data_IF_328190870861
#
_entry.id   IF_328190870861
#
_cell.length_a   1.000
_cell.length_b   1.000
_cell.length_c   1.000
_cell.angle_alpha   90.00
_cell.angle_beta   90.00
_cell.angle_gamma   90.00
#
_symmetry.space_group_name_H-M   'P 1'
#
loop_
_entity.id
_entity.type
_entity.pdbx_description
1 polymer ?
#
# COMPACT_ATOMS: atom_id res chain seq x y z
N UNK A 1 58.83 62.67 -21.08
CA UNK A 1 58.82 62.34 -19.74
C UNK A 1 58.17 61.97 -18.53
N UNK A 2 56.94 61.27 -18.18
CA UNK A 2 57.40 59.91 -18.30
C UNK A 2 55.73 59.21 -18.54
N UNK A 3 55.52 58.59 -19.31
CA UNK A 3 53.82 57.92 -19.45
C UNK A 3 54.01 56.62 -18.73
N UNK A 4 53.04 56.27 -17.56
CA UNK A 4 52.90 55.10 -16.58
C UNK A 4 51.65 54.47 -16.71
N UNK A 5 51.38 53.55 -17.25
CA UNK A 5 49.86 53.24 -17.21
C UNK A 5 50.17 52.10 -16.01
N UNK A 6 48.53 52.68 -15.53
CA UNK A 6 48.57 52.06 -14.10
C UNK A 6 47.52 50.47 -14.42
N UNK A 7 47.98 49.60 -13.66
CA UNK A 7 47.60 48.16 -14.02
C UNK A 7 46.13 47.93 -13.77
N UNK A 8 45.52 46.72 -14.37
CA UNK A 8 44.27 46.44 -14.41
C UNK A 8 44.27 45.89 -13.52
N UNK A 9 42.86 45.66 -12.68
CA UNK A 9 42.05 45.19 -11.87
C UNK A 9 40.75 44.98 -12.06
N UNK A 10 39.90 44.19 -12.81
CA UNK A 10 38.30 43.83 -13.25
C UNK A 10 37.82 42.44 -11.81
N UNK A 11 37.37 43.09 -11.39
CA UNK A 11 35.73 42.26 -11.35
C UNK A 11 35.39 40.73 -10.40
N UNK A 12 34.20 41.30 -9.51
CA UNK A 12 33.39 39.82 -9.19
C UNK A 12 34.04 39.27 -8.14
N UNK A 13 33.56 39.20 -6.90
CA UNK A 13 33.55 37.78 -6.40
C UNK A 13 32.21 37.04 -6.39
N UNK A 14 32.67 35.60 -6.64
CA UNK A 14 31.47 35.23 -7.20
C UNK A 14 30.84 34.26 -5.72
N UNK A 15 29.53 34.26 -5.63
CA UNK A 15 28.99 34.00 -4.61
C UNK A 15 28.56 32.44 -5.21
N UNK A 16 29.16 31.67 -4.84
CA UNK A 16 28.83 29.84 -4.82
C UNK A 16 27.63 29.63 -4.48
N UNK A 17 26.33 29.50 -4.99
CA UNK A 17 25.70 29.12 -4.32
C UNK A 17 25.71 27.63 -4.21
N UNK A 18 25.56 27.16 -2.60
CA UNK A 18 25.32 25.43 -2.58
C UNK A 18 24.02 25.18 -2.96
N UNK A 19 23.84 24.47 -4.51
CA UNK A 19 22.67 23.70 -4.39
C UNK A 19 22.63 23.05 -3.97
N UNK A 20 22.18 22.50 -2.51
CA UNK A 20 21.76 20.70 -2.37
C UNK A 20 20.86 20.04 -3.16
N UNK A 21 21.69 19.24 -3.51
CA UNK A 21 21.08 17.90 -4.32
C UNK A 21 19.75 17.44 -2.90
N UNK A 22 18.67 17.77 -3.13
CA UNK A 22 17.56 16.65 -2.34
C UNK A 22 17.54 15.53 -2.60
N UNK A 23 18.40 14.34 -2.00
CA UNK A 23 18.20 13.02 -2.47
C UNK A 23 16.35 13.18 -2.62
N UNK A 24 16.17 12.75 -3.57
CA UNK A 24 14.76 11.87 -3.99
C UNK A 24 14.21 11.24 -3.18
N UNK A 25 13.20 11.45 -1.60
CA UNK A 25 12.81 10.50 -0.82
C UNK A 25 12.04 9.76 -1.83
N UNK A 26 13.14 8.71 -1.71
CA UNK A 26 12.61 6.92 -2.36
C UNK A 26 12.02 6.57 -0.96
N UNK A 27 10.35 5.89 -2.04
CA UNK A 27 9.56 5.68 -1.02
C UNK A 27 9.79 4.23 -0.48
N UNK A 28 9.35 4.31 0.75
CA UNK A 28 9.88 3.27 1.81
C UNK A 28 8.90 1.95 1.39
N UNK A 29 9.81 0.72 1.61
CA UNK A 29 9.15 -0.20 1.36
C UNK A 29 7.95 -0.77 2.52
N UNK A 30 6.95 -1.42 2.20
CA UNK A 30 6.18 -2.11 3.50
C UNK A 30 6.58 -3.20 3.93
N UNK A 31 7.25 -3.57 4.91
CA UNK A 31 7.83 -4.97 5.52
C UNK A 31 6.31 -5.90 5.07
N UNK A 32 7.00 -7.14 5.00
CA UNK A 32 6.44 -8.02 4.38
C UNK A 32 5.82 -8.99 5.68
N UNK A 33 5.03 -7.53 6.80
CA UNK A 33 5.21 -8.30 8.16
C UNK A 33 3.91 -7.82 8.50
N UNK A 34 2.96 -8.56 9.22
CA UNK A 34 1.46 -8.38 9.76
C UNK A 34 0.82 -8.80 8.40
N UNK A 35 -0.78 -8.40 9.45
CA UNK A 35 -1.79 -9.05 9.07
C UNK A 35 -3.03 -8.14 8.20
N UNK A 36 -3.58 -8.10 7.26
CA UNK A 36 -5.01 -7.24 7.13
C UNK A 36 -6.27 -8.18 7.16
N UNK A 37 -6.96 -7.85 8.17
CA UNK A 37 -8.33 -8.05 9.06
C UNK A 37 -9.32 -7.74 8.00
N UNK A 38 -10.32 -8.59 7.49
CA UNK A 38 -11.55 -8.09 6.53
C UNK A 38 -12.98 -8.54 6.91
N UNK A 39 -13.77 -7.31 8.37
CA UNK A 39 -15.20 -8.18 8.94
C UNK A 39 -16.02 -7.81 7.73
N UNK A 40 -16.52 -9.03 6.91
CA UNK A 40 -17.56 -9.01 6.41
C UNK A 40 -19.08 -8.57 6.77
N UNK A 41 -19.71 -7.93 6.19
CA UNK A 41 -21.09 -6.65 6.52
C UNK A 41 -22.17 -8.07 6.64
N UNK A 42 -22.96 -7.56 7.63
CA UNK A 42 -24.12 -8.30 8.01
C UNK A 42 -25.18 -8.62 6.69
N UNK A 43 -24.89 -7.06 5.55
CA UNK A 43 -25.56 -7.41 4.93
C UNK A 43 -25.23 -7.88 3.60
N UNK A 44 -23.64 -8.86 3.56
CA UNK A 44 -23.25 -9.49 2.75
C UNK A 44 -23.64 -10.88 2.84
N UNK A 45 -23.30 -11.40 4.61
CA UNK A 45 -23.45 -12.42 4.84
C UNK A 45 -24.93 -12.85 4.34
N UNK A 46 -25.54 -12.16 4.74
CA UNK A 46 -26.99 -12.38 4.82
C UNK A 46 -27.29 -12.81 3.08
N UNK A 47 -27.03 -11.88 2.51
CA UNK A 47 -26.66 -12.27 0.66
C UNK A 47 -26.36 -13.82 0.60
N UNK A 48 -25.04 -14.15 1.35
CA UNK A 48 -24.87 -15.15 1.04
C UNK A 48 -25.44 -16.70 1.58
N UNK A 49 -25.80 -16.39 2.89
CA UNK A 49 -26.75 -17.36 3.13
C UNK A 49 -27.93 -17.74 3.32
N UNK A 50 -28.41 -16.71 2.98
CA UNK A 50 -29.98 -16.86 2.19
C UNK A 50 -30.03 -17.54 0.76
N UNK A 51 -29.07 -17.11 0.05
CA UNK A 51 -28.88 -17.91 -1.09
C UNK A 51 -27.79 -19.09 -1.15
N UNK A 52 -27.46 -20.39 -0.22
CA UNK A 52 -26.78 -20.85 0.21
C UNK A 52 -25.48 -20.83 -0.78
N UNK A 53 -24.67 -19.40 -0.40
CA UNK A 53 -23.60 -19.26 -1.01
C UNK A 53 -22.44 -19.35 0.14
N UNK A 54 -21.57 -20.64 0.12
CA UNK A 54 -20.40 -20.35 1.34
C UNK A 54 -19.28 -20.13 0.84
N UNK A 55 -18.49 -18.80 2.18
CA UNK A 55 -16.98 -18.52 1.40
C UNK A 55 -16.39 -19.05 2.48
N UNK A 56 -15.10 -19.04 2.11
CA UNK A 56 -14.40 -20.21 2.78
C UNK A 56 -12.57 -19.68 2.21
N UNK A 57 -11.64 -19.30 2.96
CA UNK A 57 -10.56 -18.94 2.76
C UNK A 57 -9.58 -19.97 1.99
N UNK A 58 -8.52 -19.14 0.70
CA UNK A 58 -7.57 -20.00 0.21
C UNK A 58 -6.31 -19.86 1.08
N UNK A 59 -5.29 -20.64 1.50
CA UNK A 59 -4.22 -20.43 2.10
C UNK A 59 -3.23 -19.34 1.30
N UNK A 60 -2.57 -18.63 2.10
CA UNK A 60 -1.80 -18.23 3.11
C UNK A 60 -3.12 -17.45 4.66
N UNK A 61 -4.62 -17.51 3.51
CA UNK A 61 -5.85 -16.52 4.42
C UNK A 61 -6.05 -17.35 5.21
N UNK A 62 -6.77 -16.75 6.33
CA UNK A 62 -7.41 -17.71 7.63
C UNK A 62 -8.90 -16.67 7.70
N UNK A 63 -9.87 -17.64 8.17
CA UNK A 63 -11.04 -17.14 8.45
C UNK A 63 -12.09 -18.04 10.05
N UNK A 64 -11.98 -16.85 10.64
CA UNK A 64 -12.75 -17.09 12.19
C UNK A 64 -13.75 -16.16 12.12
N UNK A 65 -14.90 -16.85 11.86
CA UNK A 65 -16.33 -15.95 11.72
C UNK A 65 -16.51 -15.62 10.67
N UNK A 66 -17.16 -14.25 10.92
CA UNK A 66 -17.42 -13.31 9.81
C UNK A 66 -15.94 -12.16 9.39
N UNK A 67 -14.59 -13.05 9.71
CA UNK A 67 -13.57 -12.05 9.86
C UNK A 67 -12.29 -12.93 8.92
N UNK A 68 -12.02 -12.55 8.06
CA UNK A 68 -11.13 -13.17 7.03
C UNK A 68 -9.87 -12.49 7.32
N UNK A 69 -8.55 -12.72 7.46
CA UNK A 69 -7.23 -12.33 7.66
C UNK A 69 -6.57 -13.00 6.42
N UNK A 70 -5.84 -11.56 5.98
CA UNK A 70 -4.82 -11.90 4.91
C UNK A 70 -3.39 -11.08 5.48
N UNK A 71 -2.49 -12.21 5.00
CA UNK A 71 -1.01 -11.82 5.26
C UNK A 71 0.02 -10.70 4.28
N UNK A 72 0.07 -9.89 4.92
CA UNK A 72 0.89 -8.47 3.47
C UNK A 72 2.18 -9.24 3.37
N UNK A 73 2.26 -9.28 1.83
CA UNK A 73 3.38 -9.85 1.52
C UNK A 73 4.62 -8.83 0.99
N UNK A 74 4.05 -7.53 0.69
CA UNK A 74 4.63 -6.64 0.60
C UNK A 74 4.22 -5.19 0.34
N UNK A 75 4.21 -4.10 -0.51
CA UNK A 75 3.82 -3.30 -0.35
C UNK A 75 4.94 -2.04 -0.26
N UNK A 76 4.38 -0.60 -1.29
CA UNK A 76 4.98 0.15 -1.60
C UNK A 76 4.31 1.58 -0.62
N UNK A 77 4.67 2.25 -0.04
CA UNK A 77 4.37 3.74 0.53
C UNK A 77 3.89 5.07 -0.04
N UNK A 78 4.97 5.60 -1.22
CA UNK A 78 4.31 6.09 -1.84
C UNK A 78 5.11 5.93 -3.72
N UNK A 79 3.69 5.76 -4.54
CA UNK A 79 2.29 5.37 -3.92
C UNK A 79 2.25 4.41 -2.82
N UNK A 80 1.11 4.44 -2.25
CA UNK A 80 0.62 3.53 -0.96
C UNK A 80 0.24 2.49 -2.08
N UNK A 81 0.49 1.80 -1.88
CA UNK A 81 0.69 0.69 -2.70
C UNK A 81 0.35 -0.98 -1.17
N UNK A 82 -0.64 -2.12 -1.07
CA UNK A 82 -0.09 -3.17 -0.27
C UNK A 82 -0.11 -4.52 -1.05
N UNK A 83 0.46 -5.41 -1.13
CA UNK A 83 0.32 -6.61 -1.27
C UNK A 83 -0.16 -7.86 -0.39
N UNK A 84 -1.05 -8.37 -0.54
CA UNK A 84 -1.62 -9.54 0.10
C UNK A 84 -1.21 -11.18 -0.43
N UNK A 85 -1.47 -12.11 0.34
CA UNK A 85 -1.38 -13.60 -0.43
C UNK A 85 -2.68 -14.27 0.70
N UNK A 86 -3.04 -15.19 -0.37
CA UNK A 86 -4.29 -15.72 -0.20
C UNK A 86 -5.37 -15.82 -1.21
N UNK A 87 -6.80 -15.71 -0.34
CA UNK A 87 -7.81 -15.76 -1.15
C UNK A 87 -9.18 -16.18 -0.40
N UNK A 88 -10.59 -15.85 -1.42
CA UNK A 88 -11.79 -16.32 -1.14
C UNK A 88 -12.36 -17.02 -1.60
N UNK A 89 -12.85 -17.82 -1.05
CA UNK A 89 -13.39 -19.20 -2.22
C UNK A 89 -14.61 -19.00 -1.81
N UNK A 90 -15.80 -18.35 -2.93
CA UNK A 90 -17.24 -18.27 -3.03
C UNK A 90 -17.63 -19.75 -3.47
N UNK A 91 -18.75 -20.41 -2.74
CA UNK A 91 -19.08 -21.73 -3.57
C UNK A 91 -20.55 -21.91 -3.27
N UNK A 92 -21.16 -22.32 -4.20
CA UNK A 92 -22.73 -23.28 -4.33
C UNK A 92 -22.86 -24.45 -5.15
N UNK A 93 -22.93 -25.24 -4.57
CA UNK A 93 -23.33 -26.53 -4.70
C UNK A 93 -22.08 -26.94 -5.67
N UNK A 94 -21.82 -26.84 -7.03
CA UNK A 94 -20.56 -26.81 -8.03
C UNK A 94 -20.17 -26.02 -8.62
N UNK A 95 -20.82 -24.45 -8.20
CA UNK A 95 -20.38 -23.57 -8.71
C UNK A 95 -19.15 -22.73 -7.98
N UNK A 96 -18.02 -22.08 -8.43
CA UNK A 96 -17.22 -21.62 -7.53
C UNK A 96 -16.74 -20.03 -7.91
N UNK A 97 -16.25 -19.10 -7.46
CA UNK A 97 -15.85 -18.07 -7.57
C UNK A 97 -14.93 -17.68 -6.62
N UNK A 98 -13.26 -17.69 -7.02
CA UNK A 98 -12.11 -17.54 -6.35
C UNK A 98 -11.47 -15.98 -6.23
N UNK A 99 -11.66 -15.47 -5.72
CA UNK A 99 -10.29 -14.38 -5.82
C UNK A 99 -9.27 -13.99 -4.76
N UNK A 100 -8.46 -13.99 -5.72
CA UNK A 100 -6.83 -14.52 -4.50
C UNK A 100 -5.76 -13.50 -4.71
N UNK A 101 -4.78 -12.93 -4.34
CA UNK A 101 -3.53 -12.20 -3.90
C UNK A 101 -4.85 -10.84 -4.47
N UNK A 102 -4.63 -10.11 -3.29
CA UNK A 102 -5.25 -8.93 -3.10
C UNK A 102 -4.09 -7.83 -3.22
N UNK A 103 -4.44 -7.01 -4.03
CA UNK A 103 -3.37 -5.58 -3.84
C UNK A 103 -4.37 -4.43 -3.39
N UNK A 104 -4.09 -3.42 -2.47
CA UNK A 104 -4.71 -2.28 -2.25
C UNK A 104 -4.08 -1.44 -2.89
N UNK A 105 -4.70 -0.35 -3.98
CA UNK A 105 -3.36 1.16 -4.76
C UNK A 105 -4.49 1.93 -3.56
N UNK A 106 -4.11 2.30 -2.85
CA UNK A 106 -4.13 3.63 -1.94
C UNK A 106 -4.45 5.13 -2.93
N UNK A 107 -3.95 5.29 -4.42
CA UNK A 107 -4.16 6.61 -5.03
C UNK A 107 -5.28 6.01 -5.83
N UNK A 108 -5.62 5.03 -6.48
CA UNK A 108 -6.67 4.32 -7.44
C UNK A 108 -8.01 4.56 -6.08
N UNK A 109 -7.73 4.23 -4.97
CA UNK A 109 -8.59 3.81 -3.90
C UNK A 109 -9.43 2.45 -4.25
N UNK A 110 -9.11 1.45 -4.72
CA UNK A 110 -9.41 0.41 -4.99
C UNK A 110 -8.76 -0.24 -4.55
N UNK A 111 -8.84 -1.87 -4.25
CA UNK A 111 -8.78 -3.24 -3.96
C UNK A 111 -8.77 -4.48 -5.54
N UNK A 112 -7.69 -4.86 -5.82
CA UNK A 112 -7.83 -5.88 -6.92
C UNK A 112 -7.27 -6.81 -6.47
N UNK A 113 -7.87 -7.97 -7.88
CA UNK A 113 -7.78 -9.42 -7.46
C UNK A 113 -7.39 -9.69 -8.14
N UNK A 114 -7.10 -11.09 -8.17
CA UNK A 114 -6.72 -12.32 -9.49
C UNK A 114 -8.41 -13.14 -8.96
N UNK A 115 -9.17 -12.97 -10.11
CA UNK A 115 -10.50 -13.75 -10.09
C UNK A 115 -10.57 -14.96 -10.92
N UNK A 116 -10.55 -16.21 -10.11
CA UNK A 116 -11.05 -17.53 -10.72
C UNK A 116 -9.69 -17.83 -11.38
N UNK A 117 -8.26 -17.50 -10.91
CA UNK A 117 -6.77 -17.99 -11.16
C UNK A 117 -6.79 -17.08 -12.37
N UNK A 118 -7.32 -16.29 -12.94
CA UNK A 118 -6.67 -15.51 -14.20
C UNK A 118 -5.47 -14.95 -14.06
N UNK A 119 -4.76 -14.33 -15.19
CA UNK A 119 -3.57 -13.46 -14.71
C UNK A 119 -3.70 -12.07 -14.82
N UNK A 120 -4.76 -11.74 -15.07
CA UNK A 120 -5.43 -10.28 -14.77
C UNK A 120 -5.90 -9.63 -13.36
N UNK A 121 -4.96 -8.23 -12.86
CA UNK A 121 -5.57 -8.19 -11.79
C UNK A 121 -6.84 -6.82 -11.81
N UNK A 122 -8.28 -7.77 -11.33
CA UNK A 122 -9.59 -6.73 -11.89
C UNK A 122 -9.71 -6.08 -10.63
N UNK A 123 -10.34 -4.75 -10.38
CA UNK A 123 -10.75 -4.15 -9.70
C UNK A 123 -11.97 -4.33 -8.97
N UNK A 124 -11.96 -4.96 -7.90
CA UNK A 124 -12.97 -6.16 -7.44
C UNK A 124 -13.90 -5.11 -6.22
N UNK A 125 -13.45 -4.36 -5.68
CA UNK A 125 -13.56 -3.34 -4.36
C UNK A 125 -13.26 -1.76 -5.07
N UNK A 126 -13.78 -0.69 -4.40
CA UNK A 126 -13.70 0.37 -4.21
C UNK A 126 -13.51 0.61 -2.45
N UNK A 127 -12.93 1.55 -2.07
CA UNK A 127 -12.22 1.98 -0.79
C UNK A 127 -12.96 3.25 -0.50
N UNK A 128 -13.72 3.05 0.51
CA UNK A 128 -14.40 4.36 1.43
C UNK A 128 -13.84 4.57 2.98
N UNK A 129 -14.82 5.33 3.46
CA UNK A 129 -14.18 6.31 4.51
C UNK A 129 -13.17 5.69 5.39
N UNK A 130 -11.90 5.95 4.27
CA UNK A 130 -10.10 5.58 4.86
C UNK A 130 -9.94 6.50 5.73
N UNK A 131 -9.77 5.68 6.78
CA UNK A 131 -8.95 6.32 7.98
C UNK A 131 -7.60 5.75 8.09
N UNK A 132 -6.50 6.55 8.33
CA UNK A 132 -4.97 6.79 8.34
C UNK A 132 -4.27 7.01 9.77
N UNK A 133 -5.45 7.78 10.59
CA UNK A 133 -5.15 8.13 12.45
C UNK A 133 -4.55 7.13 13.07
N UNK A 134 -5.00 5.63 13.08
CA UNK A 134 -4.31 4.53 13.51
C UNK A 134 -3.82 3.27 12.39
N UNK A 135 -4.14 1.67 13.00
CA UNK A 135 -4.19 1.05 11.65
C UNK A 135 -5.05 1.54 10.59
N UNK A 136 -4.46 0.80 9.64
CA UNK A 136 -5.65 1.66 7.81
C UNK A 136 -6.88 0.85 7.97
N UNK A 137 -7.79 1.78 8.06
CA UNK A 137 -8.88 1.01 7.88
C UNK A 137 -9.94 1.39 6.81
N UNK A 138 -10.28 0.62 6.11
CA UNK A 138 -11.36 1.21 5.28
C UNK A 138 -12.71 0.18 5.02
N UNK A 139 -13.96 0.81 4.36
CA UNK A 139 -14.84 0.13 4.11
C UNK A 139 -14.55 -0.34 2.66
N UNK A 140 -14.88 -1.39 2.23
CA UNK A 140 -14.92 -2.42 1.08
C UNK A 140 -16.61 -1.97 0.27
N UNK A 141 -16.43 -0.96 -0.35
CA UNK A 141 -17.50 -1.45 -1.23
C UNK A 141 -17.41 -2.61 -2.68
N UNK A 142 -18.64 -3.20 -3.05
CA UNK A 142 -18.37 -3.92 -4.14
C UNK A 142 -18.44 -3.13 -5.34
N UNK A 143 -17.46 -3.57 -6.35
CA UNK A 143 -17.29 -2.76 -7.16
C UNK A 143 -18.11 -3.81 -8.67
N UNK A 144 -18.43 -2.76 -9.75
CA UNK A 144 -19.32 -3.33 -10.84
C UNK A 144 -18.30 -4.62 -10.93
N UNK A 145 -17.09 -4.84 -11.13
CA UNK A 145 -16.42 -6.17 -11.74
C UNK A 145 -17.17 -7.19 -10.81
N UNK A 146 -16.97 -7.39 -9.20
CA UNK A 146 -17.28 -8.48 -8.31
C UNK A 146 -18.90 -8.38 -8.59
N UNK A 147 -19.50 -7.42 -8.21
CA UNK A 147 -20.95 -7.63 -8.67
C UNK A 147 -21.34 -8.77 -10.20
N UNK A 148 -21.00 -7.61 -11.18
CA UNK A 148 -21.54 -9.14 -12.38
C UNK A 148 -20.30 -10.86 -12.22
N UNK A 149 -19.30 -10.27 -11.73
CA UNK A 149 -18.93 -12.14 -11.49
C UNK A 149 -19.81 -12.64 -10.36
N UNK A 150 -20.07 -12.14 -9.24
CA UNK A 150 -21.23 -13.16 -8.16
C UNK A 150 -22.28 -13.47 -9.06
N UNK A 151 -22.95 -12.49 -9.75
CA UNK A 151 -24.44 -12.30 -9.95
C UNK A 151 -24.01 -13.43 -11.17
N UNK A 152 -23.27 -13.52 -11.74
CA UNK A 152 -23.19 -14.47 -13.38
C UNK A 152 -22.90 -15.82 -12.78
N UNK A 153 -22.35 -15.96 -11.68
CA UNK A 153 -21.88 -17.26 -10.92
C UNK A 153 -23.10 -18.02 -10.30
N UNK A 154 -23.92 -17.21 -9.88
CA UNK A 154 -24.60 -18.07 -8.89
C UNK A 154 -25.88 -17.62 -8.50
N UNK A 155 -26.19 -16.20 -9.62
CA UNK A 155 -27.65 -16.02 -9.48
C UNK A 155 -28.28 -16.67 -11.29
N UNK A 156 -29.51 -17.10 -11.16
CA UNK A 156 -29.92 -16.61 -12.97
C UNK A 156 -30.86 -15.51 -13.13
N UNK A 157 -30.43 -14.60 -12.30
CA UNK A 157 -31.37 -13.45 -12.64
C UNK A 157 -29.99 -12.08 -12.21
N UNK A 158 -29.58 -11.41 -12.99
CA UNK A 158 -28.45 -10.12 -13.13
C UNK A 158 -29.24 -9.52 -11.64
N UNK A 159 -28.32 -9.25 -10.81
CA UNK A 159 -28.53 -8.77 -9.19
C UNK A 159 -27.11 -7.84 -9.21
N UNK A 160 -26.37 -7.65 -10.09
CA UNK A 160 -25.53 -6.97 -10.20
C UNK A 160 -25.55 -5.55 -9.77
N UNK A 161 -26.82 -4.50 -10.93
CA UNK A 161 -27.18 -3.73 -9.84
C UNK A 161 -27.44 -3.46 -8.35
N UNK A 162 -27.98 -4.23 -7.86
CA UNK A 162 -28.34 -4.25 -6.33
C UNK A 162 -27.18 -4.71 -5.31
N UNK A 163 -26.01 -5.29 -5.93
CA UNK A 163 -24.84 -5.27 -5.40
C UNK A 163 -23.76 -4.23 -5.23
N UNK A 164 -23.95 -3.57 -6.37
CA UNK A 164 -22.62 -2.67 -6.50
C UNK A 164 -23.09 -1.32 -5.51
N UNK A 165 -21.70 -1.31 -5.05
CA UNK A 165 -21.75 0.34 -3.76
C UNK A 165 -22.30 -0.29 -2.72
N UNK A 166 -22.65 -1.24 -2.53
CA UNK A 166 -22.76 -2.15 -1.37
C UNK A 166 -21.51 -2.59 -0.64
N UNK A 167 -21.59 -1.98 1.05
CA UNK A 167 -20.55 -1.98 1.67
C UNK A 167 -20.47 -4.20 2.09
N UNK A 168 -19.41 -4.67 1.11
CA UNK A 168 -18.80 -6.03 1.53
C UNK A 168 -17.97 -5.97 3.17
N UNK A 169 -17.67 -5.00 3.69
CA UNK A 169 -17.37 -5.39 4.28
C UNK A 169 -16.15 -4.52 5.23
N UNK A 170 -15.64 -3.72 6.41
CA UNK A 170 -14.62 -3.22 7.14
C UNK A 170 -13.34 -3.50 6.93
N UNK A 171 -11.84 -3.07 6.06
CA UNK A 171 -10.53 -3.96 6.16
C UNK A 171 -9.98 -3.34 7.31
N UNK A 172 -9.08 -3.84 8.02
CA UNK A 172 -8.52 -2.86 9.34
C UNK A 172 -6.96 -3.71 8.70
N UNK A 173 -5.91 -2.77 8.62
CA UNK A 173 -4.37 -3.53 8.51
C UNK A 173 -3.81 -3.29 9.57
N UNK A 174 -2.84 -3.97 9.74
CA UNK A 174 -1.97 -3.52 11.35
C UNK A 174 -0.72 -4.05 10.42
N UNK A 175 0.29 -3.31 9.68
CA UNK A 175 1.37 -3.69 9.62
C UNK A 175 2.41 -3.15 10.60
N UNK A 176 3.22 -3.94 10.65
CA UNK A 176 4.39 -3.72 11.91
C UNK A 176 5.26 -2.80 11.13
N UNK A 177 5.14 -2.10 12.11
CA UNK A 177 6.38 -0.49 11.82
C UNK A 177 7.92 -1.43 11.66
N UNK A 178 8.55 -0.98 10.03
CA UNK A 178 9.51 -1.12 9.89
C UNK A 178 10.83 -0.61 10.73
N UNK A 179 11.59 -1.21 11.85
CA UNK A 179 12.70 -0.52 12.17
C UNK A 179 13.39 0.15 11.61
N UNK A 180 13.22 1.31 11.71
CA UNK A 180 14.17 2.40 10.53
C UNK A 180 15.61 1.82 10.87
N UNK A 181 15.87 2.03 9.97
CA UNK A 181 17.59 1.14 9.85
C UNK A 181 18.17 2.36 10.47
N UNK A 182 19.02 2.00 11.27
CA UNK A 182 20.23 1.98 12.35
C UNK A 182 20.95 3.10 11.26
N UNK A 183 21.24 2.94 9.96
CA UNK A 183 21.36 3.94 8.52
C UNK A 183 21.26 5.61 8.67
N UNK A 184 19.95 5.86 9.64
CA UNK A 184 19.46 7.37 9.66
C UNK A 184 20.41 7.82 10.75
N UNK A 185 21.04 6.75 12.38
CA UNK A 185 21.48 7.11 13.20
C UNK A 185 23.03 6.96 12.36
N UNK A 186 23.34 6.12 12.00
CA UNK A 186 24.94 6.34 11.18
C UNK A 186 25.41 6.96 10.54
N UNK A 187 24.48 7.69 9.40
CA UNK A 187 24.49 8.71 8.66
C UNK A 187 24.67 9.75 9.54
N UNK A 188 23.91 10.57 10.31
CA UNK A 188 24.56 11.25 11.38
C UNK A 188 25.80 10.71 12.35
N UNK A 189 26.00 9.97 12.64
CA UNK A 189 26.92 9.64 13.22
C UNK A 189 28.26 9.61 12.49
N UNK A 190 28.55 9.31 11.65
CA UNK A 190 29.17 9.86 10.62
C UNK A 190 29.40 11.06 9.76
N UNK A 191 28.73 11.95 9.67
CA UNK A 191 28.65 13.19 10.12
C UNK A 191 29.37 13.68 10.75
N UNK A 192 28.91 13.42 12.03
CA UNK A 192 29.42 14.12 13.44
C UNK A 192 31.26 13.80 13.79
N UNK A 193 31.18 12.36 13.25
CA UNK A 193 32.93 12.07 13.25
C UNK A 193 33.87 12.41 11.81
N UNK A 194 33.32 12.97 10.71
CA UNK A 194 33.91 13.22 9.76
C UNK A 194 34.10 15.03 10.25
N UNK A 195 33.31 15.84 10.87
CA UNK A 195 33.53 16.60 11.54
C UNK A 195 34.60 17.30 12.86
N UNK A 196 34.60 15.89 13.45
CA UNK A 196 35.46 15.40 14.74
C UNK A 196 36.82 15.63 14.35
N UNK A 197 37.10 14.74 13.55
CA UNK A 197 38.24 14.22 12.57
C UNK A 197 39.50 16.09 11.83
N UNK A 198 38.08 16.80 11.37
CA UNK A 198 39.07 17.88 11.11
C UNK A 198 39.58 18.95 11.99
N UNK A 199 38.48 18.55 13.10
CA UNK A 199 39.25 19.73 14.70
C UNK A 199 40.28 19.53 15.34
N UNK A 200 41.01 17.62 15.15
CA UNK A 200 42.08 17.25 15.20
C UNK A 200 43.40 17.44 14.75
N UNK A 201 43.00 17.78 13.28
CA UNK A 201 43.91 18.09 12.27
C UNK A 201 44.51 19.62 12.49
N UNK A 202 43.64 20.88 12.97
CA UNK A 202 43.97 21.87 13.17
C UNK A 202 45.07 21.97 14.60
N UNK A 203 44.75 20.77 15.02
CA UNK A 203 45.13 21.33 16.77
C UNK A 203 46.74 20.64 16.62
N UNK A 204 47.30 20.37 15.93
CA UNK A 204 48.96 20.08 15.36
C UNK A 204 49.51 20.30 14.39
N UNK A 205 48.95 21.76 13.93
CA UNK A 205 50.07 22.45 13.67
C UNK A 205 50.41 23.89 14.29
#
# INVERSE_FOLDING_TARGET
MLFMFEKKSLYVAAVLAAIGWGAPAMAAPIAATGTTDVTVSGFFLSVLTDNGISASPIEPATASGAVFSFDITGGETDPLSIEHSGGVLFEKGSENLSATNFIIDGVLGTVSANVNGGDDFLAIFDLNNIDASGPLTADLLINATLAGAISATFFDDDISGTLVGQTFGSASTAPSPVPIPASGLLLLAGMGGLAAMRRRKAASA
#
